data_IF_232478721671
#
_entry.id   IF_232478721671
#
_cell.length_a   1.000
_cell.length_b   1.000
_cell.length_c   1.000
_cell.angle_alpha   90.00
_cell.angle_beta   90.00
_cell.angle_gamma   90.00
#
_symmetry.space_group_name_H-M   'P 1'
#
loop_
_entity.id
_entity.type
_entity.pdbx_description
1 polymer ?
#
# COMPACT_ATOMS: atom_id res chain seq x y z
N UNK A 1 5.11 13.43 21.31
CA UNK A 1 5.82 13.00 20.24
C UNK A 1 4.53 14.31 19.31
N UNK A 2 5.06 14.66 17.94
CA UNK A 2 4.05 15.88 17.40
C UNK A 2 3.11 14.93 16.57
N UNK A 3 2.10 15.84 16.21
CA UNK A 3 1.01 15.14 15.64
C UNK A 3 1.30 14.37 14.03
N UNK A 4 2.35 15.57 13.52
CA UNK A 4 2.74 14.80 12.07
C UNK A 4 3.37 13.72 12.20
N UNK A 5 4.62 13.18 13.76
CA UNK A 5 5.17 12.02 13.93
C UNK A 5 4.53 10.59 13.83
N UNK A 6 3.05 10.64 14.76
CA UNK A 6 1.75 10.06 14.75
C UNK A 6 1.49 9.71 13.22
N UNK A 7 1.19 10.43 12.75
CA UNK A 7 0.38 10.52 11.65
C UNK A 7 1.75 9.59 10.67
N UNK A 8 2.90 9.88 10.50
CA UNK A 8 3.72 9.07 9.38
C UNK A 8 3.85 7.71 10.02
N UNK A 9 3.84 7.34 11.11
CA UNK A 9 4.40 5.96 11.97
C UNK A 9 2.97 5.36 11.56
N UNK A 10 1.89 6.01 11.44
CA UNK A 10 0.33 5.22 10.91
C UNK A 10 0.73 4.72 9.65
N UNK A 11 0.99 5.74 8.99
CA UNK A 11 1.28 5.48 7.00
C UNK A 11 2.27 4.27 6.91
N UNK A 12 3.51 4.18 7.41
CA UNK A 12 4.04 3.62 7.60
C UNK A 12 3.62 2.11 8.30
N UNK A 13 2.77 2.25 8.83
CA UNK A 13 2.06 0.22 9.41
C UNK A 13 1.27 0.37 8.23
N UNK A 14 0.41 1.39 7.96
CA UNK A 14 -0.43 0.91 6.76
C UNK A 14 -0.05 0.68 5.41
N UNK A 15 1.47 1.09 4.93
CA UNK A 15 1.91 0.63 3.84
C UNK A 15 2.68 -0.38 4.20
N UNK A 16 2.75 -1.14 5.39
CA UNK A 16 3.50 -2.38 5.72
C UNK A 16 2.06 -3.59 5.88
N UNK A 17 0.87 -3.09 6.09
CA UNK A 17 -0.25 -3.93 5.74
C UNK A 17 -0.33 -4.30 4.27
N UNK A 18 -0.30 -2.80 3.67
CA UNK A 18 -0.37 -3.09 2.20
C UNK A 18 0.46 -4.06 1.79
N UNK A 19 1.54 -3.82 1.63
CA UNK A 19 2.59 -4.92 1.37
C UNK A 19 2.27 -6.31 1.33
N UNK A 20 1.88 -6.67 2.98
CA UNK A 20 1.76 -8.05 3.11
C UNK A 20 0.51 -8.76 2.21
N UNK A 21 -0.90 -7.52 1.76
CA UNK A 21 -1.92 -7.97 1.10
C UNK A 21 -1.40 -8.12 -0.22
N UNK A 22 -0.64 -7.07 -0.63
CA UNK A 22 -0.07 -7.45 -2.15
C UNK A 22 0.84 -8.49 -2.20
N UNK A 23 1.44 -9.06 -1.54
CA UNK A 23 2.37 -9.90 -2.06
C UNK A 23 1.50 -11.35 -1.57
N UNK A 24 0.48 -11.39 -0.35
CA UNK A 24 -0.38 -12.37 -0.54
C UNK A 24 -0.99 -12.30 -2.08
N UNK A 25 -1.69 -11.06 -2.81
CA UNK A 25 -2.49 -11.04 -3.92
C UNK A 25 -1.76 -11.92 -5.07
N UNK A 26 -0.30 -11.34 -5.15
CA UNK A 26 0.86 -11.99 -6.00
C UNK A 26 1.34 -13.77 -6.16
N UNK A 27 0.91 -13.80 -4.90
CA UNK A 27 1.43 -15.57 -4.76
C UNK A 27 0.00 -16.32 -5.15
N UNK A 28 -1.34 -16.15 -4.69
CA UNK A 28 -2.41 -16.25 -5.47
C UNK A 28 -2.74 -16.25 -6.94
N UNK A 29 -2.45 -15.18 -7.63
CA UNK A 29 -2.05 -14.79 -8.91
C UNK A 29 -1.06 -15.79 -9.45
N UNK A 30 0.33 -16.04 -8.77
CA UNK A 30 1.39 -17.10 -9.88
C UNK A 30 0.78 -18.55 -9.57
N UNK A 31 -0.05 -19.00 -8.73
CA UNK A 31 -0.32 -20.08 -8.32
C UNK A 31 -1.65 -20.33 -9.30
N UNK A 32 -2.09 -19.99 -10.38
CA UNK A 32 -2.53 -20.24 -11.63
C UNK A 32 -4.36 -20.60 -11.38
N UNK A 33 -4.34 -20.88 -9.93
CA UNK A 33 -5.82 -21.39 -9.03
C UNK A 33 -6.54 -19.76 -9.08
N UNK A 34 -7.16 -19.36 -9.67
CA UNK A 34 -7.97 -17.60 -8.92
C UNK A 34 -8.81 -18.33 -8.37
N UNK A 35 -9.22 -18.33 -6.64
CA UNK A 35 -9.79 -18.28 -6.44
C UNK A 35 -10.87 -17.18 -6.02
N UNK A 36 -12.01 -16.23 -6.91
CA UNK A 36 -12.80 -15.49 -6.84
C UNK A 36 -13.23 -14.77 -5.76
N UNK A 37 -13.21 -15.33 -4.68
CA UNK A 37 -13.32 -15.08 -3.36
C UNK A 37 -12.59 -14.38 -2.77
N UNK A 38 -11.46 -15.05 -3.12
CA UNK A 38 -10.69 -14.83 -1.94
C UNK A 38 -9.32 -13.19 -3.05
N UNK A 39 -9.68 -13.83 -3.99
CA UNK A 39 -8.95 -12.26 -4.95
C UNK A 39 -9.96 -11.22 -4.87
N UNK A 40 -11.39 -11.04 -4.76
CA UNK A 40 -12.35 -10.15 -3.81
C UNK A 40 -12.28 -9.83 -2.74
N UNK A 41 -11.80 -10.44 -1.75
CA UNK A 41 -11.15 -9.96 -0.19
C UNK A 41 -10.31 -9.22 -0.65
N UNK A 42 -8.92 -9.66 -0.82
CA UNK A 42 -7.54 -9.15 -0.95
C UNK A 42 -7.80 -7.99 -1.76
N UNK A 43 -8.25 -7.87 -2.63
CA UNK A 43 -8.77 -6.58 -3.48
C UNK A 43 -9.42 -5.33 -2.58
N UNK A 44 -10.44 -5.79 -1.64
CA UNK A 44 -11.57 -5.35 -0.70
C UNK A 44 -10.55 -4.30 0.28
N UNK A 45 -9.64 -5.16 0.85
CA UNK A 45 -8.54 -5.45 2.06
C UNK A 45 -7.61 -3.65 1.53
N UNK A 46 -6.94 -4.36 -0.01
CA UNK A 46 -6.49 -3.20 -0.26
C UNK A 46 -6.80 -1.76 -0.78
N UNK A 47 -8.18 -1.72 -1.08
CA UNK A 47 -8.80 -1.05 -1.24
C UNK A 47 -9.36 -0.17 0.22
N UNK A 48 -9.56 -0.84 1.18
CA UNK A 48 -9.68 0.12 2.34
C UNK A 48 -8.37 0.39 3.26
N UNK A 49 -6.91 -0.29 3.13
CA UNK A 49 -6.29 0.36 3.43
C UNK A 49 -5.29 1.42 2.25
N UNK A 50 -5.79 1.72 1.00
CA UNK A 50 -5.33 2.92 0.10
C UNK A 50 -6.52 4.03 0.74
N UNK A 51 -7.70 4.00 0.93
CA UNK A 51 -8.39 4.77 1.51
C UNK A 51 -8.02 5.22 2.87
N UNK A 52 -7.59 4.18 3.73
CA UNK A 52 -6.77 5.26 4.95
C UNK A 52 -5.45 5.57 4.87
N UNK A 53 -4.45 5.34 3.87
CA UNK A 53 -3.48 5.99 3.38
C UNK A 53 -3.88 6.95 3.35
N UNK A 54 -4.65 7.36 1.92
CA UNK A 54 -5.19 8.90 1.41
C UNK A 54 -5.84 9.69 2.36
N UNK A 55 -6.57 9.34 3.82
CA UNK A 55 -7.19 10.29 4.62
C UNK A 55 -5.81 10.70 5.55
N UNK A 56 -4.94 9.69 5.73
CA UNK A 56 -3.64 10.06 6.51
C UNK A 56 -2.24 11.08 5.75
N UNK A 57 -2.04 11.29 4.08
CA UNK A 57 -1.68 12.19 3.73
C UNK A 57 -2.52 13.02 3.59
N UNK A 58 -3.90 13.65 3.54
CA UNK A 58 -4.75 14.76 3.57
C UNK A 58 -4.42 15.54 5.61
N UNK A 59 -4.24 14.26 6.44
CA UNK A 59 -3.65 14.64 7.73
C UNK A 59 -2.93 15.49 7.59
N UNK A 60 -1.71 15.03 7.28
CA UNK A 60 -0.23 15.36 7.15
C UNK A 60 -0.04 16.56 6.36
N UNK A 61 -0.93 16.57 5.51
CA UNK A 61 -0.77 17.96 4.58
C UNK A 61 -1.65 19.60 5.43
N UNK A 62 -2.34 19.06 5.75
CA UNK A 62 -3.07 20.15 6.96
C UNK A 62 -1.89 20.14 8.22
N UNK A 63 -0.82 19.68 8.50
CA UNK A 63 -0.58 19.62 9.64
C UNK A 63 0.78 20.70 9.05
N UNK A 64 1.25 22.11 9.87
CA UNK A 64 2.44 22.68 9.64
C UNK A 64 3.49 21.78 9.12
N UNK A 65 4.33 22.34 8.20
CA UNK A 65 5.77 21.55 8.26
C UNK A 65 7.01 21.93 8.70
N UNK A 66 6.07 22.55 10.56
CA UNK A 66 7.46 23.34 11.46
C UNK A 66 8.21 22.80 12.47
N UNK A 67 8.34 21.29 11.75
CA UNK A 67 8.82 20.19 12.20
C UNK A 67 9.87 20.04 11.30
N UNK A 68 10.80 20.91 10.99
CA UNK A 68 12.00 20.06 10.34
C UNK A 68 13.22 19.50 10.71
N UNK A 69 12.55 18.33 11.75
CA UNK A 69 13.80 17.87 11.99
C UNK A 69 13.63 16.62 11.22
N UNK A 70 15.31 16.14 11.04
CA UNK A 70 16.27 15.67 10.49
C UNK A 70 14.91 13.87 10.76
N UNK A 71 14.46 13.40 11.85
CA UNK A 71 14.17 12.53 11.84
C UNK A 71 12.41 12.14 11.00
N UNK A 72 11.96 13.30 10.84
CA UNK A 72 10.62 13.04 10.17
C UNK A 72 10.70 13.47 8.26
N UNK A 73 12.12 14.27 8.20
CA UNK A 73 12.62 13.88 6.60
C UNK A 73 12.94 12.08 6.60
N UNK A 74 13.72 11.90 7.48
CA UNK A 74 13.73 10.24 6.83
C UNK A 74 12.65 9.65 7.08
N UNK A 75 11.68 9.73 7.99
CA UNK A 75 10.64 8.75 8.02
C UNK A 75 9.61 8.97 6.64
N UNK A 76 9.72 10.04 6.12
CA UNK A 76 9.24 10.66 5.06
C UNK A 76 10.21 9.95 3.53
N UNK A 77 11.18 9.66 3.49
CA UNK A 77 11.68 8.80 2.86
C UNK A 77 11.84 7.74 2.55
N UNK A 78 11.64 7.42 3.83
CA UNK A 78 10.85 5.50 4.19
C UNK A 78 9.21 5.69 3.41
N UNK A 79 8.35 6.25 4.05
CA UNK A 79 7.41 6.48 3.01
C UNK A 79 7.22 6.15 1.48
N UNK A 80 7.69 7.51 1.03
CA UNK A 80 7.52 7.53 -0.22
C UNK A 80 8.90 6.34 -0.87
N UNK A 81 9.73 5.62 -0.10
CA UNK A 81 10.67 4.57 -1.27
C UNK A 81 9.29 3.10 -1.06
N UNK A 82 8.99 3.38 0.35
CA UNK A 82 7.61 1.81 0.55
C UNK A 82 7.05 2.42 -0.91
N UNK A 83 6.09 3.06 -0.84
CA UNK A 83 5.19 3.69 -1.62
C UNK A 83 5.26 3.21 -3.34
N UNK A 84 6.87 3.73 -3.42
CA UNK A 84 7.49 3.24 -4.90
C UNK A 84 7.20 2.16 -5.06
N UNK A 85 7.86 0.87 -4.21
CA UNK A 85 7.88 -0.53 -4.42
C UNK A 85 6.76 -0.76 -4.25
N UNK A 86 5.37 -0.61 -3.24
CA UNK A 86 4.28 -1.22 -3.53
C UNK A 86 3.55 -0.90 -5.11
N UNK A 87 3.55 0.21 -5.69
CA UNK A 87 3.41 0.67 -7.30
C UNK A 87 4.03 -0.21 -7.77
N UNK A 88 5.38 -0.43 -7.90
CA UNK A 88 5.21 -1.73 -8.74
C UNK A 88 5.37 -3.12 -8.59
N UNK A 89 4.93 -3.02 -7.24
CA UNK A 89 4.22 -4.18 -7.17
C UNK A 89 2.78 -4.59 -7.52
N UNK A 90 1.99 -3.43 -7.64
CA UNK A 90 0.83 -3.38 -8.01
C UNK A 90 0.46 -3.73 -9.74
N UNK A 91 1.48 -2.83 -10.09
CA UNK A 91 1.60 -3.20 -11.64
C UNK A 91 1.93 -4.59 -11.97
N UNK A 92 2.94 -5.21 -11.26
CA UNK A 92 3.27 -6.49 -11.16
C UNK A 92 2.22 -7.64 -11.16
N UNK A 93 1.25 -7.51 -9.88
CA UNK A 93 0.06 -8.14 -9.68
C UNK A 93 -1.60 -8.02 -11.13
N UNK A 94 -0.93 -6.91 -11.52
CA UNK A 94 -1.80 -6.46 -12.63
C UNK A 94 -1.41 -7.25 -14.11
N UNK A 95 -0.24 -7.18 -14.08
CA UNK A 95 0.01 -7.80 -15.61
C UNK A 95 -0.27 -9.50 -15.13
N UNK A 96 -0.15 -10.29 -14.65
CA UNK A 96 -0.22 -11.26 -13.66
C UNK A 96 -2.06 -11.60 -13.47
N UNK A 97 -2.86 -10.69 -13.54
CA UNK A 97 -4.16 -10.90 -13.75
C UNK A 97 -4.58 -10.91 -14.70
N UNK A 98 -4.00 -9.94 -15.96
CA UNK A 98 -4.48 -10.36 -17.28
C UNK A 98 -4.07 -11.30 -17.56
N UNK A 99 -2.75 -11.80 -17.32
CA UNK A 99 -2.86 -13.41 -18.29
C UNK A 99 -3.04 -14.00 -17.75
N UNK A 100 -4.10 -14.55 -16.30
CA UNK A 100 -4.79 -15.44 -15.87
C UNK A 100 -5.73 -15.15 -16.97
N UNK A 101 -6.20 -14.29 -16.79
CA UNK A 101 -7.60 -13.81 -17.52
C UNK A 101 -7.95 -14.33 -19.19
N UNK A 102 -6.59 -14.17 -19.94
CA UNK A 102 -6.41 -14.83 -21.03
C UNK A 102 -6.07 -16.50 -21.06
N UNK A 103 -5.85 -16.70 -19.79
CA UNK A 103 -5.67 -18.31 -20.18
C UNK A 103 -7.11 -18.95 -19.45
N UNK A 104 -8.27 -17.70 -19.26
CA UNK A 104 -9.60 -18.59 -18.72
C UNK A 104 -10.59 -18.46 -19.57
N UNK A 105 -10.38 -17.48 -20.61
CA UNK A 105 -11.09 -17.46 -21.94
C UNK A 105 -10.92 -18.95 -22.57
#
# INVERSE_FOLDING_TARGET
>A
MTRLAEILDQMSAVLNDLKTVMDQEQQHLSMGQINGSQLQWITEQKSSLLATLDYLEQLRRKEPNTANSVDISQRWQEITGKTQQLRQLNQHNGWLLEGQIERNQ
#
